data_IF_222605542086
#
_entry.id   IF_222605542086
#
_cell.length_a   1.000
_cell.length_b   1.000
_cell.length_c   1.000
_cell.angle_alpha   90.00
_cell.angle_beta   90.00
_cell.angle_gamma   90.00
#
_symmetry.space_group_name_H-M   'P 1'
#
loop_
_entity.id
_entity.type
_entity.pdbx_description
1 polymer ?
#
# COMPACT_ATOMS: atom_id res chain seq x y z
N UNK A 1 12.51 24.78 -20.00
CA UNK A 1 12.99 23.41 -19.27
C UNK A 1 13.12 22.27 -20.21
N UNK A 2 13.55 21.48 -20.64
CA UNK A 2 14.09 20.81 -22.04
C UNK A 2 13.53 19.64 -21.81
N UNK A 3 12.57 18.95 -22.32
CA UNK A 3 12.45 17.74 -22.53
C UNK A 3 12.05 16.62 -21.81
N UNK A 4 13.91 16.74 -21.94
CA UNK A 4 14.83 15.56 -21.44
C UNK A 4 14.93 15.49 -20.10
N UNK A 5 14.94 16.59 -19.67
CA UNK A 5 14.88 16.40 -17.78
C UNK A 5 13.42 16.28 -17.17
N UNK A 6 12.37 16.75 -18.14
CA UNK A 6 10.94 16.09 -17.67
C UNK A 6 11.11 15.08 -17.87
N UNK A 7 11.50 14.31 -18.94
CA UNK A 7 11.69 12.48 -19.58
C UNK A 7 11.92 12.04 -18.11
N UNK A 8 13.18 12.59 -17.48
CA UNK A 8 13.81 11.70 -16.63
C UNK A 8 13.18 11.65 -15.13
N UNK A 9 12.27 12.32 -15.04
CA UNK A 9 11.78 13.30 -13.56
C UNK A 9 10.23 11.78 -13.65
N UNK A 10 9.72 11.80 -15.05
CA UNK A 10 8.47 11.14 -15.16
C UNK A 10 7.97 10.19 -13.73
N UNK A 11 9.07 9.22 -14.12
CA UNK A 11 8.55 8.24 -12.92
C UNK A 11 8.46 8.64 -11.33
N UNK A 12 9.49 10.17 -11.20
CA UNK A 12 9.13 10.29 -9.64
C UNK A 12 7.71 10.77 -9.37
N UNK A 13 7.22 11.54 -10.64
CA UNK A 13 5.70 12.32 -10.52
C UNK A 13 4.90 11.35 -10.84
N UNK A 14 4.86 10.06 -12.02
CA UNK A 14 4.22 9.07 -11.47
C UNK A 14 3.83 8.21 -10.50
N UNK A 15 4.55 8.33 -9.93
CA UNK A 15 4.70 7.30 -8.56
C UNK A 15 4.52 8.27 -7.50
N UNK A 16 4.70 9.84 -6.97
CA UNK A 16 4.15 10.35 -6.11
C UNK A 16 3.02 10.47 -6.15
N UNK A 17 2.10 10.67 -7.67
CA UNK A 17 0.62 11.23 -8.04
C UNK A 17 0.13 9.93 -7.59
N UNK A 18 0.67 8.82 -7.65
CA UNK A 18 -0.28 7.52 -7.37
C UNK A 18 -0.30 7.12 -6.06
N UNK A 19 1.23 7.56 -5.35
CA UNK A 19 0.98 7.23 -3.77
C UNK A 19 0.24 8.36 -3.44
N UNK A 20 0.29 9.49 -3.56
CA UNK A 20 -0.77 10.78 -3.20
C UNK A 20 -2.26 10.07 -3.25
N UNK A 21 -2.76 9.88 -4.23
CA UNK A 21 -4.42 8.75 -4.33
C UNK A 21 -4.06 8.08 -4.15
N UNK A 22 -3.62 7.30 -3.63
CA UNK A 22 -3.85 6.16 -2.67
C UNK A 22 -3.89 6.40 -1.70
N UNK A 23 -3.18 7.36 -0.56
CA UNK A 23 -3.33 7.94 0.36
C UNK A 23 -4.91 8.54 0.71
N UNK A 24 -5.51 9.66 -0.64
CA UNK A 24 -6.65 9.66 -0.66
C UNK A 24 -7.60 9.18 -0.32
N UNK A 25 -7.62 7.67 -1.34
CA UNK A 25 -8.37 6.09 -1.44
C UNK A 25 -8.34 5.79 0.41
N UNK A 26 -7.06 5.81 0.57
CA UNK A 26 -6.98 5.47 2.33
C UNK A 26 -7.62 6.16 2.92
N UNK A 27 -7.85 6.82 3.31
CA UNK A 27 -8.54 8.34 3.84
C UNK A 27 -9.90 8.03 4.01
N UNK A 28 -10.58 7.92 2.53
CA UNK A 28 -11.65 7.46 2.28
C UNK A 28 -12.36 6.45 2.76
N UNK A 29 -11.37 5.28 2.65
CA UNK A 29 -11.61 3.96 3.14
C UNK A 29 -11.65 3.77 4.38
N UNK A 30 -10.93 4.56 5.39
CA UNK A 30 -10.97 4.94 6.41
C UNK A 30 -12.24 5.87 7.34
N UNK A 31 -12.77 6.63 6.19
CA UNK A 31 -14.03 7.61 6.80
C UNK A 31 -15.00 6.42 6.50
N UNK A 32 -15.15 5.35 5.80
CA UNK A 32 -16.25 4.79 5.67
C UNK A 32 -16.30 3.67 6.54
N UNK A 33 -15.07 3.25 6.94
CA UNK A 33 -15.23 2.23 8.04
C UNK A 33 -15.40 2.49 9.05
N UNK A 34 -14.91 3.54 9.57
CA UNK A 34 -15.67 4.28 11.22
C UNK A 34 -17.04 4.48 11.05
N UNK A 35 -17.63 4.65 9.54
CA UNK A 35 -19.39 4.62 9.51
C UNK A 35 -20.01 3.70 9.79
N UNK A 36 -19.40 2.84 8.58
CA UNK A 36 -20.32 1.30 8.61
C UNK A 36 -19.65 0.42 8.96
N UNK A 37 -18.29 0.12 8.96
CA UNK A 37 -17.41 -0.71 10.05
C UNK A 37 -17.73 -1.90 8.90
N UNK A 38 -17.30 -1.28 7.79
CA UNK A 38 -17.52 -2.49 6.31
C UNK A 38 -16.21 -1.98 5.51
N UNK A 39 -15.84 -2.34 4.71
CA UNK A 39 -14.54 -1.79 4.04
C UNK A 39 -15.27 -2.03 2.47
N UNK A 40 -15.85 -1.01 1.76
CA UNK A 40 -16.00 -1.73 0.27
C UNK A 40 -15.20 -1.91 -1.15
N UNK A 41 -15.50 -3.43 -1.60
CA UNK A 41 -14.85 -3.98 -1.98
C UNK A 41 -14.32 -2.66 -3.44
N UNK A 42 -14.97 -2.41 -3.46
CA UNK A 42 -14.77 -1.21 -4.66
C UNK A 42 -13.23 -0.76 -4.84
N UNK A 43 -13.35 -0.16 -3.35
CA UNK A 43 -12.11 0.83 -3.22
C UNK A 43 -11.15 0.01 -2.91
N UNK A 44 -11.20 -1.45 -2.38
CA UNK A 44 -9.93 -1.77 -2.80
C UNK A 44 -9.30 -2.45 -3.70
N UNK A 45 -10.43 -2.67 -5.20
CA UNK A 45 -10.33 -2.74 -6.53
C UNK A 45 -9.79 -1.78 -7.21
N UNK A 46 -10.07 -0.06 -6.82
CA UNK A 46 -9.37 0.83 -7.43
C UNK A 46 -8.19 1.05 -7.11
N UNK A 47 -7.70 0.99 -5.74
CA UNK A 47 -6.45 0.92 -5.10
C UNK A 47 -5.57 -0.16 -5.64
N UNK A 48 -6.13 -1.07 -6.43
CA UNK A 48 -4.94 -2.16 -6.84
C UNK A 48 -5.24 -2.04 -8.40
N UNK A 49 -6.35 -1.29 -8.83
CA UNK A 49 -6.45 -1.32 -10.49
C UNK A 49 -5.17 0.32 -10.41
N UNK A 50 -5.39 1.16 -9.17
CA UNK A 50 -4.29 2.63 -9.43
C UNK A 50 -2.88 1.93 -9.55
N UNK A 51 -2.30 1.13 -8.34
CA UNK A 51 -1.19 0.40 -8.47
C UNK A 51 -0.93 0.02 -9.99
N UNK A 52 -1.84 -0.83 -10.44
CA UNK A 52 -1.19 -1.49 -11.75
C UNK A 52 -1.01 -0.62 -12.70
N UNK A 53 -2.26 0.53 -12.81
CA UNK A 53 -2.33 1.40 -13.98
C UNK A 53 -1.03 2.36 -13.69
N UNK A 54 -0.17 3.00 -13.09
CA UNK A 54 0.68 3.28 -12.56
C UNK A 54 2.04 2.15 -13.26
N UNK A 55 2.28 0.85 -12.92
CA UNK A 55 3.29 0.01 -13.41
C UNK A 55 2.94 -0.22 -15.20
N UNK A 56 1.88 0.02 -15.74
CA UNK A 56 1.89 -0.34 -16.86
C UNK A 56 1.97 1.17 -17.53
N UNK A 57 1.53 2.49 -17.25
CA UNK A 57 2.24 3.27 -17.41
C UNK A 57 3.85 3.63 -17.14
N UNK A 58 4.20 3.34 -16.46
CA UNK A 58 5.99 3.29 -16.42
C UNK A 58 6.43 2.27 -17.33
N UNK A 59 5.84 1.36 -17.36
CA UNK A 59 6.44 -0.11 -18.59
C UNK A 59 6.10 0.82 -20.17
N UNK A 60 5.30 1.28 -20.34
CA UNK A 60 4.89 1.90 -21.88
C UNK A 60 6.42 3.52 -21.65
N UNK A 61 5.93 3.99 -20.60
CA UNK A 61 7.08 5.07 -20.69
C UNK A 61 8.47 4.46 -20.98
N UNK A 62 8.93 3.58 -20.37
CA UNK A 62 10.54 2.69 -20.49
C UNK A 62 10.42 2.44 -21.88
N UNK A 63 9.33 1.75 -22.80
CA UNK A 63 9.77 1.05 -23.86
C UNK A 63 9.59 2.10 -25.00
N UNK A 64 8.69 3.30 -24.89
CA UNK A 64 9.01 4.71 -25.46
C UNK A 64 10.31 5.48 -25.45
N UNK A 65 11.04 5.31 -24.19
CA UNK A 65 12.14 5.82 -24.34
C UNK A 65 13.51 5.18 -25.07
N UNK A 66 13.00 3.74 -24.81
CA UNK A 66 14.10 2.78 -25.58
C UNK A 66 14.11 2.80 -27.14
N UNK A 67 12.99 3.00 -27.49
CA UNK A 67 12.21 3.07 -29.03
C UNK A 67 13.00 4.68 -29.47
N UNK A 68 12.87 5.50 -29.33
CA UNK A 68 13.27 6.70 -29.32
C UNK A 68 14.76 7.13 -29.32
N UNK A 69 15.31 6.50 -28.33
CA UNK A 69 16.84 6.31 -28.54
C UNK A 69 17.22 5.58 -29.93
N UNK A 70 16.91 5.03 -29.80
CA UNK A 70 17.25 4.10 -30.99
C UNK A 70 17.29 4.50 -32.42
N UNK A 71 15.43 5.74 -32.43
CA UNK A 71 15.53 5.92 -33.88
C UNK A 71 16.67 7.61 -34.23
N UNK A 72 16.98 8.61 -32.65
CA UNK A 72 17.62 9.86 -32.59
C UNK A 72 18.99 9.46 -32.57
N UNK A 73 19.78 8.40 -33.05
CA UNK A 73 21.19 8.44 -32.72
C UNK A 73 21.90 8.63 -31.35
N UNK A 74 21.07 9.12 -30.17
CA UNK A 74 21.55 9.18 -28.96
C UNK A 74 22.55 7.93 -28.53
N UNK A 75 23.70 8.20 -28.28
CA UNK A 75 24.53 6.87 -28.05
C UNK A 75 23.78 6.66 -26.28
N UNK A 76 23.75 5.32 -26.59
CA UNK A 76 23.59 4.55 -25.48
C UNK A 76 23.62 4.36 -24.35
N UNK A 77 24.54 5.58 -23.85
CA UNK A 77 25.38 5.58 -22.31
C UNK A 77 23.86 6.83 -21.62
N UNK A 78 23.29 7.80 -22.37
CA UNK A 78 22.49 8.77 -21.51
C UNK A 78 21.30 8.79 -21.72
N UNK A 79 20.53 7.99 -22.47
CA UNK A 79 19.00 7.42 -22.39
C UNK A 79 18.74 6.58 -20.97
N UNK A 80 18.16 6.71 -20.28
CA UNK A 80 17.90 5.28 -18.91
C UNK A 80 17.21 4.11 -19.78
N UNK A 81 18.22 3.13 -19.39
CA UNK A 81 17.79 1.59 -20.00
C UNK A 81 16.47 1.55 -20.05
N UNK A 82 15.77 0.69 -20.69
CA UNK A 82 14.14 0.21 -20.27
C UNK A 82 14.29 -0.76 -18.89
N UNK A 83 15.53 -1.20 -18.76
CA UNK A 83 16.20 -1.86 -17.44
C UNK A 83 15.96 -1.32 -16.10
N UNK A 84 16.19 0.04 -16.70
CA UNK A 84 16.04 1.57 -15.28
C UNK A 84 15.20 1.77 -15.19
N UNK A 85 14.43 2.02 -15.75
CA UNK A 85 12.44 2.11 -15.27
C UNK A 85 11.93 1.20 -14.99
N UNK A 86 12.41 -0.20 -14.97
CA UNK A 86 11.94 -0.90 -14.36
C UNK A 86 12.44 -1.40 -13.28
N UNK A 87 13.85 -0.76 -12.66
CA UNK A 87 14.45 -0.99 -11.44
C UNK A 87 13.93 0.02 -10.95
N UNK A 88 14.00 1.58 -11.67
CA UNK A 88 13.03 2.74 -11.13
C UNK A 88 11.92 2.32 -10.09
N UNK A 89 12.20 1.85 -8.66
CA UNK A 89 10.94 1.54 -7.86
C UNK A 89 9.92 2.79 -8.20
N UNK A 90 8.52 3.17 -7.82
CA UNK A 90 7.80 3.94 -7.74
C UNK A 90 8.05 4.93 -6.79
N UNK A 91 8.18 6.07 -6.48
CA UNK A 91 8.25 7.03 -5.59
C UNK A 91 7.29 7.21 -4.86
N UNK A 92 7.23 6.97 -3.13
CA UNK A 92 8.65 7.32 -2.85
C UNK A 92 9.81 6.38 -2.00
N UNK A 93 9.53 4.76 -2.73
CA UNK A 93 10.17 3.87 -1.77
C UNK A 93 11.41 3.08 -2.65
N UNK A 94 11.19 3.47 -4.18
CA UNK A 94 12.14 3.02 -5.28
C UNK A 94 11.56 0.92 -5.31
N UNK A 95 10.33 0.97 -5.26
CA UNK A 95 9.85 -0.29 -5.37
C UNK A 95 9.71 -1.04 -6.47
N UNK A 96 10.32 -2.12 -6.91
CA UNK A 96 10.01 -3.01 -8.06
C UNK A 96 8.60 -3.47 -7.97
N UNK A 97 8.39 -4.57 -9.08
CA UNK A 97 6.97 -4.55 -9.09
C UNK A 97 7.39 -6.26 -7.97
N UNK A 98 8.54 -6.45 -8.22
CA UNK A 98 8.26 -8.01 -6.98
C UNK A 98 8.24 -7.69 -5.83
N UNK A 99 8.39 -6.70 -5.54
CA UNK A 99 8.55 -6.10 -4.22
C UNK A 99 7.36 -5.60 -3.42
N UNK A 100 6.65 -5.12 -4.77
CA UNK A 100 5.27 -5.27 -4.38
C UNK A 100 4.22 -6.35 -4.18
N UNK A 101 4.47 -7.29 -5.52
CA UNK A 101 3.63 -8.41 -5.12
C UNK A 101 4.32 -9.18 -4.16
N UNK A 102 5.57 -9.35 -3.79
CA UNK A 102 6.09 -9.89 -2.56
C UNK A 102 5.28 -9.14 -1.27
N UNK A 103 5.30 -8.43 -1.06
CA UNK A 103 4.48 -7.35 -0.17
C UNK A 103 2.78 -7.38 0.20
N UNK A 104 2.08 -7.46 -1.29
CA UNK A 104 1.04 -8.38 -0.91
C UNK A 104 0.68 -9.75 -0.44
N UNK A 105 1.75 -10.49 -0.96
CA UNK A 105 1.72 -11.83 -0.57
C UNK A 105 2.19 -11.92 1.05
N UNK A 106 3.03 -11.28 1.16
CA UNK A 106 3.12 -11.43 2.55
C UNK A 106 2.08 -10.64 3.88
N UNK A 107 1.60 -9.27 3.37
CA UNK A 107 0.89 -8.79 4.37
C UNK A 107 -1.00 -9.51 4.17
N UNK A 108 -1.18 -9.46 2.75
CA UNK A 108 -2.38 -10.36 2.54
C UNK A 108 -2.31 -11.66 3.00
N UNK A 109 -1.41 -12.77 2.46
CA UNK A 109 -1.40 -14.07 2.99
C UNK A 109 -0.70 -13.71 4.34
N UNK A 110 0.07 -13.34 4.81
CA UNK A 110 0.05 -13.81 6.17
C UNK A 110 -0.66 -13.25 7.19
N UNK A 111 -1.97 -12.11 6.95
CA UNK A 111 -3.02 -11.65 7.37
C UNK A 111 -3.78 -13.00 7.28
N UNK A 112 -4.07 -13.27 6.47
CA UNK A 112 -5.15 -14.51 6.08
C UNK A 112 -4.56 -15.96 6.62
N UNK A 113 -3.69 -15.91 6.82
CA UNK A 113 -3.28 -17.34 7.39
C UNK A 113 -3.38 -17.37 8.88
N UNK A 114 -2.65 -16.25 9.20
CA UNK A 114 -2.97 -15.96 10.87
C UNK A 114 -4.51 -15.46 11.01
N UNK A 115 -5.40 -15.43 10.15
CA UNK A 115 -6.86 -15.20 10.80
C UNK A 115 -7.52 -16.62 10.55
N UNK A 116 -7.61 -17.28 9.51
CA UNK A 116 -7.62 -18.89 9.26
C UNK A 116 -7.36 -19.86 10.45
N UNK A 117 -5.54 -19.32 11.27
CA UNK A 117 -5.50 -20.30 12.19
C UNK A 117 -5.55 -19.79 13.62
N UNK A 118 -6.53 -18.33 13.86
CA UNK A 118 -6.41 -18.07 14.79
C UNK A 118 -8.01 -18.57 15.02
N UNK A 119 -8.79 -18.47 13.93
CA UNK A 119 -10.39 -18.95 14.22
C UNK A 119 -10.67 -20.43 14.53
N UNK A 120 -9.44 -21.22 13.94
CA UNK A 120 -8.89 -22.55 14.36
C UNK A 120 -8.87 -23.09 16.03
N UNK A 121 -8.00 -22.28 16.32
CA UNK A 121 -7.62 -22.22 17.64
C UNK A 121 -8.79 -21.19 18.83
N UNK A 122 -9.16 -20.35 18.65
CA UNK A 122 -9.75 -19.37 19.20
C UNK A 122 -11.92 -19.95 19.06
N UNK A 123 -11.48 -20.91 18.04
CA UNK A 123 -13.18 -20.70 17.66
C UNK A 123 -14.12 -19.82 17.59
N UNK A 124 -13.32 -18.10 17.32
CA UNK A 124 -14.21 -17.20 17.23
C UNK A 124 -13.68 -16.71 15.73
N UNK A 125 -15.04 -15.65 15.42
CA UNK A 125 -14.29 -14.79 14.02
C UNK A 125 -13.29 -13.76 14.17
N UNK A 126 -12.42 -13.80 13.81
CA UNK A 126 -11.20 -12.99 13.83
C UNK A 126 -10.89 -11.78 13.21
N UNK A 127 -10.67 -11.62 12.00
CA UNK A 127 -10.40 -10.24 11.10
C UNK A 127 -11.36 -10.62 9.73
N UNK A 128 -11.94 -9.22 9.60
CA UNK A 128 -12.67 -9.04 8.48
C UNK A 128 -12.38 -8.88 7.80
N UNK A 129 -12.96 -10.10 6.37
CA UNK A 129 -11.77 -9.92 4.70
C UNK A 129 -11.78 -8.74 4.35
N UNK A 130 -12.55 -7.49 4.53
CA UNK A 130 -11.78 -6.22 4.19
C UNK A 130 -10.93 -5.67 4.07
N UNK A 131 -10.06 -6.53 5.71
CA UNK A 131 -9.38 -5.55 6.33
C UNK A 131 -7.87 -6.71 5.75
N UNK A 132 -7.87 -8.03 5.54
CA UNK A 132 -6.81 -8.92 4.43
C UNK A 132 -6.69 -8.08 3.41
N UNK A 133 -7.89 -7.78 2.44
CA UNK A 133 -7.55 -7.17 1.08
C UNK A 133 -7.23 -5.82 1.21
N UNK A 134 -7.20 -5.06 2.33
CA UNK A 134 -7.09 -3.57 2.24
C UNK A 134 -5.58 -3.94 2.38
N UNK A 135 -5.18 -4.79 3.54
CA UNK A 135 -3.58 -4.86 3.82
C UNK A 135 -3.07 -5.78 2.54
N UNK A 136 -3.41 -6.32 1.95
CA UNK A 136 -2.80 -6.79 0.73
C UNK A 136 -2.45 -5.74 -0.33
N UNK A 137 -3.26 -5.02 -0.76
CA UNK A 137 -3.38 -3.58 -1.08
C UNK A 137 -2.16 -2.79 -0.84
N UNK A 138 -2.31 -2.33 0.40
CA UNK A 138 -1.13 -1.53 1.09
C UNK A 138 -0.02 -2.36 0.86
N UNK A 139 0.42 -3.05 0.94
CA UNK A 139 1.61 -4.14 0.56
C UNK A 139 2.09 -3.93 -0.75
N UNK A 140 1.30 -3.94 -1.82
CA UNK A 140 1.38 -3.73 -3.29
C UNK A 140 2.24 -2.14 -2.85
N UNK A 141 1.65 -1.27 -2.57
CA UNK A 141 2.19 0.08 -2.31
C UNK A 141 3.63 0.37 -1.66
N UNK A 142 3.81 -1.25 -0.51
CA UNK A 142 4.52 -0.07 0.63
C UNK A 142 5.63 -1.17 0.69
N UNK A 143 5.88 -1.68 -0.27
CA UNK A 143 6.59 -3.45 -0.26
C UNK A 143 6.19 -4.25 0.91
N UNK A 144 7.54 -5.49 1.15
CA UNK A 144 7.50 -5.80 2.10
C UNK A 144 8.03 -5.78 3.59
N UNK A 145 8.84 -4.70 3.41
CA UNK A 145 9.80 -4.24 4.49
C UNK A 145 8.71 -3.40 5.08
N UNK A 146 8.93 -2.47 4.36
CA UNK A 146 7.81 -1.18 4.89
C UNK A 146 6.43 -1.27 5.23
N UNK A 147 5.71 -2.53 4.55
CA UNK A 147 4.43 -3.21 5.15
C UNK A 147 4.31 -3.63 6.20
N UNK A 148 5.46 -4.69 6.87
CA UNK A 148 6.00 -5.16 7.97
C UNK A 148 5.96 -3.96 9.36
N UNK A 149 6.34 -3.30 8.56
CA UNK A 149 6.26 -2.00 9.57
C UNK A 149 4.94 -0.83 9.96
N UNK A 150 4.35 -1.21 8.59
CA UNK A 150 2.83 -0.54 9.07
C UNK A 150 1.56 -1.41 9.63
N UNK A 151 2.31 -2.98 9.04
CA UNK A 151 1.26 -3.51 9.84
C UNK A 151 1.63 -3.42 11.85
N UNK A 152 2.96 -3.58 11.73
CA UNK A 152 3.12 -3.45 13.37
C UNK A 152 2.47 -2.38 13.89
N UNK A 153 3.29 -0.89 13.38
CA UNK A 153 2.33 0.43 13.74
C UNK A 153 0.79 -0.19 14.34
N UNK A 154 0.05 -0.27 12.95
CA UNK A 154 -1.35 -0.21 12.74
C UNK A 154 -1.51 -1.32 14.45
N UNK A 155 -0.98 -2.36 14.51
CA UNK A 155 -0.83 -3.24 15.79
C UNK A 155 -1.15 -2.32 16.80
N UNK A 156 -0.15 -1.74 17.49
CA UNK A 156 0.36 -1.04 18.24
C UNK A 156 -1.01 0.17 18.16
N UNK A 157 -1.27 0.76 17.51
CA UNK A 157 -2.34 1.95 17.57
C UNK A 157 -4.00 1.16 17.90
N UNK A 158 -4.26 -0.07 17.07
CA UNK A 158 -5.48 -0.78 17.43
C UNK A 158 -5.08 -1.06 19.48
N UNK A 159 -3.40 -1.80 19.71
CA UNK A 159 -3.33 -1.94 21.09
C UNK A 159 -3.76 -0.84 21.78
N UNK A 160 -3.39 0.13 21.53
CA UNK A 160 -3.57 1.11 22.33
C UNK A 160 -4.95 2.12 22.80
N UNK A 161 -5.48 2.23 21.45
CA UNK A 161 -6.96 2.44 21.46
C UNK A 161 -7.69 1.54 22.47
N UNK A 162 -7.46 0.03 22.57
CA UNK A 162 -8.09 -1.13 23.38
C UNK A 162 -7.68 -0.55 24.45
N UNK A 163 -6.63 -0.33 24.94
CA UNK A 163 -6.05 -0.22 26.57
C UNK A 163 -6.91 1.25 27.21
N UNK A 164 -6.77 2.17 26.21
CA UNK A 164 -7.56 3.88 26.26
C UNK A 164 -8.57 3.48 26.51
N UNK A 165 -9.69 2.83 25.86
CA UNK A 165 -10.93 2.13 26.11
C UNK A 165 -11.44 1.54 27.29
N UNK A 166 -10.29 0.48 27.62
CA UNK A 166 -10.99 -0.05 29.53
C UNK A 166 -10.23 0.59 30.10
N UNK A 167 -9.20 1.55 30.41
CA UNK A 167 -8.90 2.62 31.26
C UNK A 167 -10.14 3.44 31.39
N UNK A 168 -11.00 4.07 30.15
CA UNK A 168 -12.24 5.10 30.63
C UNK A 168 -13.38 4.46 30.84
N UNK A 169 -13.73 2.89 30.64
CA UNK A 169 -15.04 2.46 31.12
C UNK A 169 -15.08 1.81 32.13
N UNK A 170 -13.75 2.28 33.19
CA UNK A 170 -13.77 1.41 34.56
C UNK A 170 -13.46 0.28 34.70
N UNK A 171 -13.16 -0.46 33.78
CA UNK A 171 -13.23 -1.62 33.99
C UNK A 171 -14.22 -2.82 33.54
N UNK A 172 -15.49 -2.26 33.73
CA UNK A 172 -16.90 -2.79 33.58
C UNK A 172 -17.16 -3.26 32.04
N UNK A 173 -16.83 -4.83 32.28
CA UNK A 173 -17.23 -5.63 31.11
C UNK A 173 -16.27 -5.75 29.75
N UNK A 174 -16.37 -7.19 29.51
CA UNK A 174 -15.59 -7.61 28.42
C UNK A 174 -16.37 -7.36 26.79
N UNK A 175 -16.84 -6.37 26.83
CA UNK A 175 -17.55 -5.80 25.39
C UNK A 175 -16.64 -6.14 24.63
N UNK A 176 -16.39 -6.84 23.02
CA UNK A 176 -15.61 -7.03 22.30
C UNK A 176 -16.14 -6.04 21.61
N UNK A 177 -15.49 -4.48 21.86
CA UNK A 177 -15.95 -3.70 20.79
C UNK A 177 -15.20 -4.16 19.74
N UNK A 178 -15.59 -4.00 18.53
CA UNK A 178 -15.12 -4.36 17.33
C UNK A 178 -14.34 -2.60 17.04
N UNK A 179 -13.05 -2.48 17.08
CA UNK A 179 -12.29 -1.31 16.69
C UNK A 179 -11.89 -1.20 14.95
N UNK A 180 -12.58 -0.05 14.37
CA UNK A 180 -12.31 0.09 12.75
C UNK A 180 -10.90 0.22 12.50
N UNK A 181 -10.08 -0.77 11.80
CA UNK A 181 -9.27 -1.44 11.46
C UNK A 181 -8.39 -0.19 10.65
N UNK A 182 -8.81 0.63 9.74
CA UNK A 182 -8.62 0.99 8.64
C UNK A 182 -7.60 2.13 8.60
N UNK A 183 -8.38 3.20 9.92
CA UNK A 183 -7.41 4.32 10.78
C UNK A 183 -6.40 4.24 11.27
N UNK A 184 -6.28 2.58 11.96
CA UNK A 184 -4.63 2.34 11.91
C UNK A 184 -3.77 1.51 11.08
N UNK A 185 -4.67 1.15 9.65
CA UNK A 185 -3.65 1.02 8.71
C UNK A 185 -3.34 2.37 8.33
N UNK A 186 -4.39 2.96 7.51
CA UNK A 186 -3.91 5.01 7.73
C UNK A 186 -2.44 5.62 8.28
N UNK A 187 -2.54 5.36 9.80
CA UNK A 187 -1.36 5.69 10.71
C UNK A 187 -0.22 4.94 10.14
N UNK A 188 -0.45 3.29 10.62
CA UNK A 188 0.64 2.66 10.02
C UNK A 188 1.18 3.14 8.84
N UNK A 189 0.58 3.80 7.59
CA UNK A 189 1.23 4.00 6.03
C UNK A 189 1.67 5.36 6.08
N UNK A 190 1.38 5.94 6.96
CA UNK A 190 2.32 7.07 7.54
C UNK A 190 3.27 6.99 8.01
N UNK A 191 3.41 6.24 9.26
CA UNK A 191 4.60 6.08 9.80
C UNK A 191 5.71 5.17 8.88
N UNK A 192 5.25 4.55 8.31
CA UNK A 192 6.07 3.84 7.15
C UNK A 192 6.81 4.45 6.18
N UNK A 193 6.07 5.47 5.62
CA UNK A 193 6.37 6.43 4.74
C UNK A 193 7.38 7.05 5.37
N UNK A 194 7.57 7.56 6.73
CA UNK A 194 8.89 8.66 7.47
C UNK A 194 10.31 7.78 7.51
N UNK A 195 9.83 6.21 7.76
CA UNK A 195 11.28 5.51 7.66
C UNK A 195 11.46 4.97 6.37
#
# INVERSE_FOLDING_TARGET
MSVSVVLGNAPVYVGGASFALFLVLLVWASAIDLRERRIPNKLVVAMAALWLAARVLLAVMAVACSVGAFGSGVQAGDAPSAAAFATMGIFPFGLTLIDGLVGALVLGGGSLAASIAFERFAQRPSMGGGDIKLLAVVGLFLGWERGLWCLFAACLVVLMMQVVSRVREGGKGIGYQTFPFAPAILVGVVIASLL
#
